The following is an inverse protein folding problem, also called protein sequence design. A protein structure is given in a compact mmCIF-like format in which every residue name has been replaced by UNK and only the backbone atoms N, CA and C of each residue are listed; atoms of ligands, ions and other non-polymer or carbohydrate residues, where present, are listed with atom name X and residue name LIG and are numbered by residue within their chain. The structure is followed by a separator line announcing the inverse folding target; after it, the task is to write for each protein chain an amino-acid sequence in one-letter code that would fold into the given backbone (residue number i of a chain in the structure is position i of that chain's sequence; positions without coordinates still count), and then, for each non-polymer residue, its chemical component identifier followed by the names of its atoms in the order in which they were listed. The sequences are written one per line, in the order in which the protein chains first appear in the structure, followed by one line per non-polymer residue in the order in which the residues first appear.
data_IF_594739868939
#
_entry.id   IF_594739868939
#
_cell.length_a   1.000
_cell.length_b   1.000
_cell.length_c   1.000
_cell.angle_alpha   90.00
_cell.angle_beta   90.00
_cell.angle_gamma   90.00
#
_symmetry.space_group_name_H-M   'P 1'
#
loop_
_entity.id
_entity.type
_entity.pdbx_description
1 polymer ?
#
# COMPACT_ATOMS: atom_id res chain seq x y z
N UNK A 1 -23.72 -4.93 7.20
CA UNK A 1 -22.90 -6.17 7.89
C UNK A 1 -21.37 -6.03 6.47
N UNK A 2 -20.23 -6.43 7.37
CA UNK A 2 -18.49 -6.96 6.64
C UNK A 2 -19.14 -8.09 5.85
N UNK A 3 -18.26 -7.79 4.95
CA UNK A 3 -18.16 -8.88 3.55
C UNK A 3 -17.38 -9.84 4.35
N UNK A 4 -17.50 -11.04 4.08
CA UNK A 4 -16.30 -12.29 3.79
C UNK A 4 -14.98 -12.48 3.11
N UNK A 5 -14.05 -12.87 3.69
CA UNK A 5 -12.75 -13.03 2.69
C UNK A 5 -13.06 -13.62 1.43
N UNK A 6 -13.72 -14.14 1.32
CA UNK A 6 -14.93 -15.00 -0.42
C UNK A 6 -14.53 -13.52 -1.19
N UNK A 7 -15.64 -13.01 -0.44
CA UNK A 7 -16.52 -11.57 -1.48
C UNK A 7 -15.39 -10.53 -1.34
N UNK A 8 -14.60 -10.26 -0.11
CA UNK A 8 -13.41 -9.61 -0.21
C UNK A 8 -12.13 -9.26 -1.17
N UNK A 9 -12.09 -11.25 -1.75
CA UNK A 9 -11.07 -11.72 -2.36
C UNK A 9 -11.89 -11.19 -4.15
N UNK A 10 -12.72 -11.52 -4.24
CA UNK A 10 -13.48 -11.33 -5.56
C UNK A 10 -14.17 -10.05 -5.47
N UNK A 11 -13.90 -8.85 -4.67
CA UNK A 11 -13.97 -7.79 -5.32
C UNK A 11 -12.89 -6.86 -5.60
N UNK A 12 -12.16 -7.50 -4.89
CA UNK A 12 -10.41 -7.07 -5.25
C UNK A 12 -9.77 -7.69 -6.57
N UNK A 13 -10.30 -8.76 -7.15
CA UNK A 13 -9.93 -9.00 -8.32
C UNK A 13 -11.09 -8.21 -9.56
N UNK A 14 -12.10 -8.15 -9.19
CA UNK A 14 -13.07 -7.18 -10.20
C UNK A 14 -12.11 -5.97 -10.27
N UNK A 15 -11.93 -5.72 -8.77
CA UNK A 15 -11.07 -3.81 -9.18
C UNK A 15 -9.97 -4.22 -9.77
N UNK A 16 -9.03 -4.75 -9.58
CA UNK A 16 -7.89 -4.92 -10.89
C UNK A 16 -8.39 -5.27 -12.42
N UNK A 17 -9.15 -6.17 -12.39
CA UNK A 17 -9.57 -6.25 -13.64
C UNK A 17 -9.99 -5.11 -14.85
N UNK A 18 -10.71 -3.89 -13.71
CA UNK A 18 -11.29 -2.90 -14.44
C UNK A 18 -10.12 -1.51 -14.50
N UNK A 19 -9.18 -1.91 -13.13
CA UNK A 19 -7.95 -1.03 -13.33
C UNK A 19 -6.91 -1.72 -14.48
N UNK A 20 -7.07 -2.69 -14.48
CA UNK A 20 -6.12 -3.32 -16.28
C UNK A 20 -6.53 -2.83 -17.37
N UNK A 21 -7.94 -2.97 -17.37
CA UNK A 21 -9.24 -2.03 -18.70
C UNK A 21 -8.90 -0.93 -18.52
N UNK A 22 -8.49 0.12 -17.69
CA UNK A 22 -8.55 1.24 -17.54
C UNK A 22 -7.26 2.06 -17.82
N UNK A 23 -6.07 0.53 -18.00
CA UNK A 23 -4.75 0.99 -18.28
C UNK A 23 -4.44 0.32 -19.63
N UNK A 24 -5.23 -0.01 -20.26
CA UNK A 24 -4.97 -0.15 -21.49
C UNK A 24 -4.73 -1.98 -22.27
N UNK A 25 -4.71 -2.43 -20.65
CA UNK A 25 -3.98 -4.03 -20.83
C UNK A 25 -5.14 -5.02 -21.64
N UNK A 26 -4.87 -5.92 -22.96
CA UNK A 26 -5.27 -6.69 -23.27
C UNK A 26 -6.00 -7.74 -22.55
N UNK A 27 -4.83 -8.50 -21.43
CA UNK A 27 -4.92 -9.03 -20.79
C UNK A 27 -5.53 -8.67 -19.52
N UNK A 28 -6.53 -9.10 -18.32
CA UNK A 28 -7.20 -8.52 -17.88
C UNK A 28 -7.54 -9.65 -16.08
N UNK A 29 -6.37 -10.85 -16.85
CA UNK A 29 -6.64 -11.50 -15.88
C UNK A 29 -5.40 -11.54 -14.86
N UNK A 30 -6.03 -11.45 -13.31
CA UNK A 30 -4.98 -11.15 -12.34
C UNK A 30 -4.95 -12.75 -11.17
N UNK A 31 -4.45 -13.91 -11.75
CA UNK A 31 -4.29 -14.85 -11.03
C UNK A 31 -3.95 -14.63 -9.83
N UNK A 32 -3.19 -15.73 -8.27
CA UNK A 32 -2.39 -15.72 -7.30
C UNK A 32 -1.22 -16.39 -8.19
N UNK A 33 -0.24 -16.07 -7.39
CA UNK A 33 0.99 -16.99 -7.48
C UNK A 33 1.14 -17.86 -6.22
N UNK A 34 2.21 -18.97 -6.70
CA UNK A 34 2.55 -19.59 -5.16
C UNK A 34 2.30 -18.87 -3.92
N UNK A 35 2.82 -17.64 -3.57
CA UNK A 35 2.90 -16.99 -2.00
C UNK A 35 1.75 -16.16 -2.05
N UNK A 36 0.88 -16.22 -2.64
CA UNK A 36 -0.45 -15.69 -2.38
C UNK A 36 -0.59 -13.98 -3.24
N UNK A 37 0.29 -13.56 -3.52
CA UNK A 37 0.63 -12.30 -4.04
C UNK A 37 -0.30 -12.50 -5.62
N UNK A 38 -1.23 -11.00 -6.06
CA UNK A 38 -1.91 -10.97 -7.38
C UNK A 38 -0.61 -10.72 -7.94
N UNK A 39 -0.98 -11.74 -9.14
CA UNK A 39 0.43 -11.41 -10.76
C UNK A 39 -0.93 -10.62 -11.31
N UNK A 40 0.17 -9.52 -11.65
CA UNK A 40 -0.34 -8.93 -12.74
C UNK A 40 0.81 -8.91 -14.80
N UNK A 41 -0.37 -8.63 -15.26
CA UNK A 41 0.26 -8.63 -16.74
C UNK A 41 1.70 -7.97 -16.89
N UNK A 42 2.30 -8.72 -17.80
CA UNK A 42 3.62 -8.06 -17.72
C UNK A 42 3.62 -6.41 -18.37
N UNK A 43 4.14 -5.68 -17.83
CA UNK A 43 4.38 -4.18 -18.14
C UNK A 43 3.23 -3.29 -17.08
N UNK A 44 2.74 -4.19 -16.70
CA UNK A 44 1.38 -3.69 -16.41
C UNK A 44 1.64 -4.28 -14.28
N UNK A 45 2.53 -2.91 -13.59
CA UNK A 45 2.67 -3.13 -11.92
C UNK A 45 1.24 -2.49 -11.51
N UNK A 46 0.93 -3.59 -10.43
CA UNK A 46 -0.52 -3.15 -9.40
C UNK A 46 -0.50 -3.51 -8.40
N UNK A 47 -1.27 -3.19 -7.53
CA UNK A 47 -1.37 -3.38 -6.15
C UNK A 47 -2.90 -3.83 -5.83
N UNK A 48 -3.79 -4.49 -5.00
CA UNK A 48 -4.66 -4.31 -4.23
C UNK A 48 -5.01 -4.20 -2.70
N UNK A 49 -5.87 -3.80 -2.47
CA UNK A 49 -6.34 -3.67 -1.02
C UNK A 49 -7.44 -3.48 -0.88
N UNK A 50 -7.83 -3.89 0.52
CA UNK A 50 -9.43 -4.29 0.55
C UNK A 50 -9.71 -3.93 2.32
N UNK A 51 -10.82 -3.34 2.67
CA UNK A 51 -11.65 -3.59 3.71
C UNK A 51 -12.70 -4.50 3.93
N UNK A 52 -13.21 -4.51 5.32
CA UNK A 52 -14.60 -5.01 4.93
C UNK A 52 -15.83 -5.02 4.16
N UNK A 53 -15.55 -3.85 3.48
CA UNK A 53 -16.63 -3.16 2.84
C UNK A 53 -16.11 -2.22 1.26
N UNK A 54 -15.07 -2.35 1.31
CA UNK A 54 -14.09 -1.51 -0.01
C UNK A 54 -13.14 -2.90 -0.61
N UNK A 55 -12.84 -2.69 -1.60
CA UNK A 55 -11.88 -2.98 -2.47
C UNK A 55 -11.65 -2.35 -3.75
N UNK A 56 -10.38 -2.08 -3.64
CA UNK A 56 -9.22 -1.57 -4.57
C UNK A 56 -8.26 -1.56 -5.00
N UNK A 57 -7.63 -1.28 -7.00
CA UNK A 57 -7.11 -1.77 -7.25
C UNK A 57 -6.17 -0.47 -8.02
N UNK A 58 -4.89 -0.41 -7.95
CA UNK A 58 -4.14 0.19 -8.96
C UNK A 58 -2.97 -0.47 -9.94
N UNK A 59 -3.07 0.32 -10.68
CA UNK A 59 -2.17 -0.16 -11.73
C UNK A 59 -1.63 0.54 -12.88
N UNK A 60 -0.50 0.59 -12.58
CA UNK A 60 0.84 1.65 -13.34
C UNK A 60 1.42 1.21 -14.47
N UNK A 61 1.05 1.52 -15.85
CA UNK A 61 2.08 0.96 -16.94
C UNK A 61 3.48 1.76 -16.68
N UNK A 62 4.15 0.44 -16.79
CA UNK A 62 5.88 1.12 -17.00
C UNK A 62 6.40 0.92 -15.43
N UNK A 63 5.82 0.98 -14.67
CA UNK A 63 6.68 0.79 -13.13
C UNK A 63 6.83 -0.18 -12.60
N UNK A 64 8.34 -0.05 -12.48
CA UNK A 64 8.62 -1.36 -11.51
C UNK A 64 7.76 -1.87 -10.17
N UNK A 65 7.17 -1.60 -9.63
CA UNK A 65 6.42 -2.06 -8.95
C UNK A 65 5.56 -0.84 -7.96
N UNK A 66 4.15 -1.79 -7.67
CA UNK A 66 3.02 -0.46 -7.12
C UNK A 66 2.38 -1.24 -5.89
N UNK A 67 2.33 -0.15 -5.13
CA UNK A 67 1.90 -0.77 -3.33
C UNK A 67 0.30 0.08 -3.27
N UNK A 68 -0.87 -0.20 -2.94
CA UNK A 68 -1.68 0.26 -1.98
C UNK A 68 -2.25 0.33 -1.02
N UNK A 69 -2.26 0.15 -0.20
CA UNK A 69 -3.52 0.46 0.91
C UNK A 69 -4.46 1.06 1.24
N UNK A 70 -5.50 0.27 1.61
CA UNK A 70 -6.58 1.35 2.56
C UNK A 70 -7.07 0.71 3.67
N UNK A 71 -7.25 1.82 4.74
CA UNK A 71 -7.47 1.47 6.35
C UNK A 71 -8.66 2.39 6.90
N UNK A 72 -9.46 1.82 7.31
CA UNK A 72 -10.60 2.33 8.15
C UNK A 72 -10.70 2.00 9.78
N UNK A 73 -9.45 1.40 10.39
CA UNK A 73 -9.68 0.69 11.41
C UNK A 73 -9.06 2.29 12.10
N UNK A 74 -9.49 1.92 13.62
CA UNK A 74 -8.77 2.81 14.31
C UNK A 74 -7.51 2.36 15.00
N UNK A 75 -5.98 2.77 14.58
CA UNK A 75 -4.93 1.73 15.18
C UNK A 75 -4.71 2.55 16.67
N UNK A 76 -4.73 1.45 17.72
CA UNK A 76 -4.32 2.06 18.78
C UNK A 76 -2.64 2.13 19.51
N UNK A 77 -2.90 2.96 19.82
CA UNK A 77 -1.42 3.31 20.50
C UNK A 77 -0.62 2.65 21.08
N UNK A 78 -0.76 1.22 21.07
CA UNK A 78 0.15 0.21 20.98
C UNK A 78 1.11 -0.20 19.59
N UNK A 79 -0.19 -0.08 19.16
CA UNK A 79 -0.21 -0.55 17.55
C UNK A 79 0.89 0.72 16.86
N UNK A 80 0.39 1.75 17.06
CA UNK A 80 1.19 2.83 16.73
C UNK A 80 2.64 2.37 16.98
N UNK A 81 2.78 2.27 18.39
CA UNK A 81 4.64 2.22 18.54
C UNK A 81 5.33 1.04 18.64
N UNK A 82 4.33 -0.21 18.16
CA UNK A 82 5.17 -0.99 17.79
C UNK A 82 5.41 -1.37 15.97
N UNK A 83 4.37 -0.47 15.23
CA UNK A 83 4.41 -0.07 13.86
C UNK A 83 5.39 1.25 13.24
N UNK A 84 5.75 2.60 13.94
CA UNK A 84 6.53 3.41 14.27
C UNK A 84 7.70 3.49 15.44
N UNK A 85 8.91 3.56 14.70
CA UNK A 85 10.35 4.02 15.55
C UNK A 85 9.20 4.95 16.57
N UNK A 86 10.65 5.60 17.34
CA UNK A 86 10.66 6.63 18.35
C UNK A 86 10.78 7.88 17.20
N UNK A 87 11.58 8.18 16.45
CA UNK A 87 11.68 8.96 15.78
C UNK A 87 10.55 9.40 14.75
N UNK A 88 9.75 8.59 13.85
CA UNK A 88 8.47 8.56 13.42
C UNK A 88 7.44 9.20 13.62
N UNK A 89 7.67 8.91 15.20
CA UNK A 89 6.38 9.28 16.14
C UNK A 89 6.72 10.54 16.30
N UNK A 90 7.93 11.28 16.99
CA UNK A 90 7.95 12.30 16.84
C UNK A 90 8.22 13.46 16.05
N UNK A 91 8.33 13.07 14.55
CA UNK A 91 8.17 13.42 13.38
C UNK A 91 7.30 14.13 12.76
N UNK A 92 6.48 12.93 12.60
CA UNK A 92 5.21 13.08 11.75
C UNK A 92 4.06 12.47 12.34
N UNK A 93 4.04 12.19 13.77
CA UNK A 93 2.50 12.34 14.55
C UNK A 93 2.00 14.00 14.57
N UNK A 94 0.74 13.96 14.90
CA UNK A 94 0.50 15.24 15.14
C UNK A 94 0.89 16.48 16.19
N UNK A 95 1.57 15.79 17.09
CA UNK A 95 2.35 16.52 18.02
C UNK A 95 3.60 17.20 17.75
N UNK A 96 3.77 17.04 16.30
CA UNK A 96 5.15 17.66 15.42
C UNK A 96 4.67 17.75 13.96
N UNK A 97 4.17 16.55 13.71
CA UNK A 97 4.03 16.35 12.16
C UNK A 97 2.24 16.66 11.78
N UNK A 98 1.71 15.79 10.79
CA UNK A 98 0.41 16.25 9.92
C UNK A 98 -0.38 15.09 9.46
N UNK A 99 0.12 14.13 10.00
CA UNK A 99 -0.30 12.41 9.74
C UNK A 99 -1.06 11.83 10.99
N UNK A 100 -2.25 11.07 11.01
CA UNK A 100 -2.44 10.31 11.94
C UNK A 100 -1.72 9.12 11.58
N UNK A 101 -1.77 8.18 12.73
CA UNK A 101 -1.54 7.05 12.60
C UNK A 101 -1.84 5.98 11.81
N UNK A 102 -3.33 5.99 11.62
CA UNK A 102 -4.19 5.44 10.42
C UNK A 102 -3.14 5.62 9.26
N UNK A 103 -2.95 6.81 9.04
CA UNK A 103 -1.91 7.50 7.71
C UNK A 103 -1.23 6.71 7.56
N UNK A 104 0.11 6.51 8.37
CA UNK A 104 1.42 5.95 8.91
C UNK A 104 1.36 4.73 8.48
N UNK A 105 0.31 4.13 9.84
CA UNK A 105 -0.20 2.62 8.92
C UNK A 105 -0.68 2.06 7.92
N UNK A 106 -1.05 2.57 7.40
CA UNK A 106 -1.44 2.87 5.31
C UNK A 106 -0.40 2.37 4.42
N UNK A 107 0.43 4.00 5.18
CA UNK A 107 1.64 4.15 3.85
C UNK A 107 3.06 3.14 4.13
N UNK A 108 3.23 2.23 5.50
CA UNK A 108 3.98 1.32 5.58
C UNK A 108 3.33 0.26 4.52
N UNK A 109 1.96 -0.01 5.12
CA UNK A 109 1.48 -1.43 4.46
C UNK A 109 1.62 -1.20 2.38
N UNK A 110 1.27 -0.08 2.02
CA UNK A 110 1.69 0.53 0.57
C UNK A 110 2.65 0.21 0.48
N UNK A 111 3.80 0.61 1.06
CA UNK A 111 5.40 0.91 0.73
C UNK A 111 5.40 -0.58 0.76
N UNK A 112 5.66 -1.33 1.50
CA UNK A 112 5.88 -2.52 2.11
C UNK A 112 5.63 -4.18 0.19
N UNK A 113 4.25 -3.65 0.08
CA UNK A 113 3.74 -4.08 -1.26
C UNK A 113 4.38 -3.98 -2.50
N UNK A 114 4.74 -2.64 -2.55
CA UNK A 114 5.81 -2.00 -3.73
C UNK A 114 7.15 -2.77 -3.79
N UNK A 115 7.71 -2.55 -2.38
CA UNK A 115 9.09 -3.07 -1.90
C UNK A 115 9.55 -4.13 -2.09
N UNK A 116 8.44 -5.06 -2.14
CA UNK A 116 7.84 -6.28 -2.33
C UNK A 116 8.08 -7.18 -3.91
N UNK A 117 7.45 -6.43 -4.43
CA UNK A 117 7.27 -6.25 -5.67
C UNK A 117 8.76 -6.00 -6.60
N UNK A 118 10.14 -5.18 -5.91
CA UNK A 118 11.10 -5.58 -6.54
C UNK A 118 11.61 -6.80 -6.67
N UNK A 119 11.38 -8.03 -5.86
CA UNK A 119 12.04 -8.63 -5.86
C UNK A 119 13.42 -9.27 -4.87
N UNK A 120 14.01 -8.17 -4.64
CA UNK A 120 15.13 -7.67 -4.17
C UNK A 120 15.57 -7.95 -2.97
N UNK A 121 14.85 -7.49 -2.11
CA UNK A 121 14.82 -7.15 -0.62
C UNK A 121 14.27 -8.46 0.56
N UNK A 122 14.09 -9.19 -0.03
CA UNK A 122 13.75 -10.72 0.43
C UNK A 122 12.29 -10.83 1.17
N UNK A 123 12.28 -11.11 2.34
CA UNK A 123 11.23 -11.19 3.61
C UNK A 123 11.64 -10.31 4.19
N UNK A 124 11.08 -9.71 4.48
CA UNK A 124 10.65 -8.18 5.48
C UNK A 124 8.80 -8.03 6.07
N UNK A 125 8.98 -7.29 7.19
CA UNK A 125 7.99 -6.77 7.95
C UNK A 125 7.71 -5.27 7.95
N UNK A 126 6.44 -4.99 7.39
CA UNK A 126 6.50 -3.45 6.61
C UNK A 126 6.70 -2.41 7.99
N UNK A 127 6.73 -2.80 9.12
CA UNK A 127 7.36 -2.01 10.50
C UNK A 127 8.62 -1.67 10.67
N UNK A 128 9.53 -2.28 9.47
CA UNK A 128 10.92 -2.14 9.40
C UNK A 128 11.17 -1.30 8.86
N UNK A 129 10.24 -1.02 7.54
CA UNK A 129 10.19 0.62 6.63
C UNK A 129 10.30 1.76 7.45
N UNK A 130 11.14 2.72 7.18
CA UNK A 130 11.46 4.06 7.69
C UNK A 130 10.77 5.03 6.71
N UNK A 131 9.89 6.04 7.38
CA UNK A 131 9.45 7.01 6.84
C UNK A 131 9.91 8.57 7.06
N UNK A 132 10.21 9.13 6.23
CA UNK A 132 10.73 10.44 6.14
C UNK A 132 10.06 11.25 5.60
N UNK A 133 9.28 12.69 5.81
CA UNK A 133 8.51 13.41 5.07
C UNK A 133 9.62 14.24 3.87
N UNK A 134 9.17 14.22 2.56
CA UNK A 134 9.67 15.15 1.39
C UNK A 134 8.51 15.81 0.68
N UNK A 135 8.57 17.23 0.66
CA UNK A 135 7.63 17.78 0.20
C UNK A 135 5.96 17.22 -0.19
N UNK A 136 5.27 17.38 0.86
CA UNK A 136 4.12 16.96 0.71
C UNK A 136 4.02 15.67 0.81
N UNK A 137 4.57 15.43 0.66
CA UNK A 137 5.17 13.31 0.46
C UNK A 137 5.47 12.81 1.69
N UNK A 138 5.25 11.56 1.45
CA UNK A 138 6.61 10.32 2.32
C UNK A 138 7.77 9.43 1.52
N UNK A 139 8.78 9.47 2.04
CA UNK A 139 9.96 8.77 1.58
C UNK A 139 9.65 7.66 2.17
N UNK A 140 9.35 6.29 1.65
CA UNK A 140 9.62 4.91 2.57
C UNK A 140 10.80 4.38 1.89
N UNK A 141 11.46 4.22 3.23
CA UNK A 141 12.37 3.02 2.41
C UNK A 141 13.08 2.05 3.48
N UNK A 142 13.83 0.74 2.59
CA UNK A 142 13.98 -0.23 3.45
C UNK A 142 15.82 -0.83 2.75
N UNK A 143 16.22 -0.89 3.93
CA UNK A 143 18.12 -1.46 3.53
C UNK A 143 18.26 -0.10 2.26
N UNK A 144 17.94 0.78 2.42
CA UNK A 144 18.41 2.10 1.50
C UNK A 144 17.65 2.15 0.31
N UNK A 145 16.71 1.26 -0.01
CA UNK A 145 16.13 1.22 -1.42
C UNK A 145 14.78 2.12 -1.12
N UNK A 146 14.38 3.29 -1.32
CA UNK A 146 13.41 4.92 -1.61
C UNK A 146 12.26 3.75 -2.44
N UNK A 147 11.39 4.46 -1.76
CA UNK A 147 9.68 4.79 -2.56
C UNK A 147 9.10 5.91 -2.50
N UNK A 148 8.16 6.50 -2.80
CA UNK A 148 7.80 7.81 -2.75
C UNK A 148 6.17 7.40 -2.65
N UNK A 149 5.47 7.21 -1.19
CA UNK A 149 4.29 7.08 -0.79
C UNK A 149 3.57 8.76 -0.80
N UNK A 150 2.03 8.92 -1.27
CA UNK A 150 1.41 9.54 -1.07
C UNK A 150 0.03 9.12 -0.21
N UNK A 151 -0.40 9.89 0.84
CA UNK A 151 -1.70 9.66 1.39
C UNK A 151 -2.87 10.14 0.87
N UNK A 152 -3.62 10.55 1.02
CA UNK A 152 -5.15 10.43 0.72
C UNK A 152 -6.34 10.29 2.10
N UNK A 153 -6.68 10.90 3.11
CA UNK A 153 -7.67 10.75 3.78
C UNK A 153 -8.64 11.30 4.35
N UNK A 154 -9.72 10.71 4.55
CA UNK A 154 -11.27 11.50 5.11
C UNK A 154 -11.25 11.44 6.43
N UNK A 155 -12.16 11.64 7.31
CA UNK A 155 -12.73 11.32 8.56
C UNK A 155 -12.91 9.58 8.79
N UNK A 156 -12.99 8.60 7.70
CA UNK A 156 -13.59 7.47 8.13
C UNK A 156 -12.16 6.49 7.37
N UNK A 157 -11.95 6.72 6.12
CA UNK A 157 -10.59 6.17 5.13
C UNK A 157 -9.48 6.95 5.05
N UNK A 158 -8.32 5.72 5.29
CA UNK A 158 -6.93 6.64 4.88
C UNK A 158 -6.50 5.53 3.59
N UNK A 159 -6.46 6.36 2.59
CA UNK A 159 -5.48 5.58 1.35
C UNK A 159 -3.88 5.77 1.15
N UNK A 160 -3.40 4.92 0.77
CA UNK A 160 -1.76 5.67 1.11
C UNK A 160 -1.28 4.77 -0.65
N UNK A 161 -0.47 5.26 -1.31
CA UNK A 161 -0.04 4.82 -2.89
C UNK A 161 1.43 4.81 -2.66
N UNK A 162 2.11 4.08 -3.32
CA UNK A 162 3.65 3.64 -3.49
C UNK A 162 4.00 3.73 -4.65
N UNK A 163 4.99 3.84 -5.29
CA UNK A 163 5.06 3.83 -6.61
C UNK A 163 6.61 3.56 -6.78
N UNK A 164 7.18 2.68 -7.10
CA UNK A 164 8.02 2.35 -7.73
C UNK A 164 8.58 2.59 -9.16
N UNK A 165 9.50 3.91 -9.45
CA UNK A 165 9.42 3.80 -11.07
C UNK A 165 10.55 2.96 -11.55
N UNK A 166 9.95 2.63 -12.92
CA UNK A 166 10.34 2.07 -13.73
C UNK A 166 11.93 2.52 -14.59
#
# INVERSE_FOLDING_TARGET
RPFGPRQQFAAGRRAASAALAAAGAADRFVPRDPGGRPRFPRGFAGSISHTDHLALAVVVPGAAAVGVDIESAVISPRATAFVLSEQERLELLPSAGKYTPRELFAAKEAAFKALSGTGSLGDFLFWRIELRPVDGALTASYRGVPVTVWINSDEDLSIALAISPG
#
